data_IF_740463654292
#
_entry.id   IF_740463654292
#
_cell.length_a   1.000
_cell.length_b   1.000
_cell.length_c   1.000
_cell.angle_alpha   90.00
_cell.angle_beta   90.00
_cell.angle_gamma   90.00
#
_symmetry.space_group_name_H-M   'P 1'
#
loop_
_entity.id
_entity.type
_entity.pdbx_description
1 polymer ?
#
# COMPACT_ATOMS: atom_id res chain seq x y z
N UNK A 1 8.59 -2.94 -13.10
CA UNK A 1 9.48 -1.91 -12.64
C UNK A 1 10.01 -1.96 -10.90
N UNK A 2 9.04 -2.20 -10.10
CA UNK A 2 9.69 -1.94 -8.36
C UNK A 2 10.83 -3.40 -8.53
N UNK A 3 10.37 -4.62 -8.54
CA UNK A 3 11.29 -5.79 -8.44
C UNK A 3 12.46 -5.19 -9.23
N UNK A 4 12.95 -4.41 -10.38
CA UNK A 4 13.71 -4.65 -11.03
C UNK A 4 14.67 -3.65 -10.69
N UNK A 5 14.27 -2.43 -10.59
CA UNK A 5 14.91 -1.48 -9.10
C UNK A 5 15.71 -1.74 -8.09
N UNK A 6 14.47 -2.44 -6.99
CA UNK A 6 15.20 -3.03 -6.14
C UNK A 6 16.09 -4.33 -6.54
N UNK A 7 16.19 -5.03 -7.29
CA UNK A 7 17.26 -6.07 -7.45
C UNK A 7 18.76 -5.09 -7.97
N UNK A 8 18.16 -4.23 -8.78
CA UNK A 8 19.62 -3.60 -9.59
C UNK A 8 20.28 -2.61 -7.96
N UNK A 9 19.58 -2.12 -7.36
CA UNK A 9 19.52 -0.94 -6.34
C UNK A 9 20.81 -2.04 -5.68
N UNK A 10 20.70 -3.48 -5.13
CA UNK A 10 21.41 -4.65 -4.55
C UNK A 10 22.43 -5.16 -5.63
N UNK A 11 22.12 -4.90 -6.54
CA UNK A 11 23.37 -5.91 -8.02
C UNK A 11 24.45 -4.90 -8.72
N UNK A 12 23.94 -3.42 -8.96
CA UNK A 12 24.22 -2.30 -9.62
C UNK A 12 24.58 -3.22 -10.89
N UNK A 13 23.90 -3.97 -11.19
CA UNK A 13 24.12 -4.44 -12.83
C UNK A 13 23.26 -3.74 -13.82
N UNK A 14 23.64 -2.87 -14.21
CA UNK A 14 23.29 -1.89 -15.21
C UNK A 14 23.51 -2.70 -16.44
N UNK A 15 23.91 -3.40 -17.09
CA UNK A 15 24.35 -4.19 -18.25
C UNK A 15 22.57 -4.62 -18.03
N UNK A 16 21.40 -5.63 -17.53
CA UNK A 16 20.71 -6.06 -17.51
C UNK A 16 19.98 -5.07 -16.97
N UNK A 17 19.97 -4.11 -16.71
CA UNK A 17 18.61 -2.93 -16.71
C UNK A 17 18.68 -2.30 -18.32
N UNK A 18 20.25 -2.21 -19.04
CA UNK A 18 20.00 -1.51 -20.15
C UNK A 18 19.21 -2.60 -21.38
N UNK A 19 19.53 -3.91 -21.06
CA UNK A 19 18.89 -5.31 -21.75
C UNK A 19 17.52 -5.16 -21.77
N UNK A 20 16.95 -4.86 -20.81
CA UNK A 20 15.69 -4.93 -20.38
C UNK A 20 14.62 -3.64 -20.07
N UNK A 21 15.33 -2.18 -20.94
CA UNK A 21 15.21 -1.21 -20.75
C UNK A 21 13.50 -1.05 -21.88
N UNK A 22 13.52 -1.65 -23.11
CA UNK A 22 12.13 -1.44 -23.57
C UNK A 22 11.43 -2.20 -22.76
N UNK A 23 11.33 -3.48 -22.34
CA UNK A 23 10.53 -3.67 -21.58
C UNK A 23 9.93 -3.28 -20.30
N UNK A 24 11.03 -2.56 -19.71
CA UNK A 24 10.98 -1.29 -18.34
C UNK A 24 9.76 -0.22 -18.89
N UNK A 25 10.33 0.76 -20.32
CA UNK A 25 9.94 1.51 -21.01
C UNK A 25 8.20 0.98 -20.88
N UNK A 26 7.97 -0.21 -21.65
CA UNK A 26 6.58 -0.64 -22.05
C UNK A 26 5.73 -0.21 -20.48
N UNK A 27 6.42 -1.17 -19.47
CA UNK A 27 5.81 -1.14 -18.14
C UNK A 27 5.68 0.33 -17.62
N UNK A 28 6.20 1.14 -17.66
CA UNK A 28 5.89 2.68 -17.33
C UNK A 28 5.08 3.01 -17.65
N UNK A 29 5.26 3.34 -18.89
CA UNK A 29 3.78 3.76 -20.41
C UNK A 29 1.92 3.40 -20.05
N UNK A 30 2.28 1.83 -19.66
CA UNK A 30 1.01 1.01 -19.43
C UNK A 30 0.70 1.50 -17.85
N UNK A 31 1.44 1.65 -17.07
CA UNK A 31 1.33 2.11 -15.71
C UNK A 31 0.62 3.37 -15.33
N UNK A 32 1.41 4.01 -16.51
CA UNK A 32 1.16 5.60 -16.51
C UNK A 32 -0.42 5.72 -17.23
N UNK A 33 -0.46 4.61 -18.13
CA UNK A 33 -2.08 5.07 -18.87
C UNK A 33 -3.24 4.06 -18.01
N UNK A 34 -2.88 3.70 -16.85
CA UNK A 34 -3.50 3.38 -15.98
C UNK A 34 -4.01 4.21 -15.03
N UNK A 35 -4.13 5.27 -14.90
CA UNK A 35 -4.46 6.66 -14.14
C UNK A 35 -5.55 7.38 -15.31
N UNK A 36 -6.42 7.64 -15.25
CA UNK A 36 -7.61 8.07 -16.26
C UNK A 36 -7.85 9.56 -15.74
N UNK A 37 -8.10 9.62 -14.42
CA UNK A 37 -8.22 11.18 -14.04
C UNK A 37 -6.90 12.09 -13.59
N UNK A 38 -6.24 11.50 -13.76
CA UNK A 38 -4.85 11.99 -13.86
C UNK A 38 -4.12 12.53 -12.54
N UNK A 39 -4.77 12.25 -11.47
CA UNK A 39 -3.91 11.94 -10.14
C UNK A 39 -2.95 11.59 -9.63
N UNK A 40 -2.42 10.87 -10.73
CA UNK A 40 -1.03 10.17 -10.32
C UNK A 40 -0.88 8.81 -9.64
N UNK A 41 -2.23 8.32 -9.19
CA UNK A 41 -2.49 7.16 -8.89
C UNK A 41 -2.67 5.75 -9.90
N UNK A 42 -2.85 4.66 -10.12
CA UNK A 42 -3.27 3.80 -11.07
C UNK A 42 -4.59 3.80 -10.55
N UNK A 43 -5.35 3.20 -11.37
CA UNK A 43 -7.22 2.49 -11.14
C UNK A 43 -6.74 1.64 -11.27
N UNK A 44 -7.60 0.80 -10.23
CA UNK A 44 -8.08 -0.68 -10.35
C UNK A 44 -8.68 -1.74 -11.20
N UNK A 45 -9.66 -0.43 -12.07
CA UNK A 45 -10.38 -0.54 -13.19
C UNK A 45 -9.85 -0.63 -14.19
N UNK A 46 -8.56 -0.47 -14.67
CA UNK A 46 -7.75 -0.43 -15.71
C UNK A 46 -6.89 -1.05 -15.71
N UNK A 47 -6.46 -0.93 -14.14
CA UNK A 47 -4.90 -1.98 -13.76
C UNK A 47 -5.16 -3.52 -13.81
N UNK A 48 -6.52 -3.62 -13.04
CA UNK A 48 -6.64 -5.07 -12.59
C UNK A 48 -5.51 -5.59 -11.54
N UNK A 49 -4.63 -5.01 -11.12
CA UNK A 49 -3.31 -4.67 -10.31
C UNK A 49 -3.41 -4.85 -9.03
N UNK A 50 -4.39 -4.19 -7.93
CA UNK A 50 -4.84 -4.35 -6.93
C UNK A 50 -5.15 -5.67 -6.16
N UNK A 51 -4.88 -5.81 -4.61
CA UNK A 51 -5.28 -7.04 -3.87
C UNK A 51 -7.00 -7.43 -4.14
N UNK A 52 -7.28 -7.32 -5.31
CA UNK A 52 -8.73 -7.46 -5.82
C UNK A 52 -9.02 -9.16 -5.54
N UNK A 53 -8.76 -9.93 -4.43
CA UNK A 53 -8.71 -11.33 -4.06
C UNK A 53 -9.61 -11.69 -2.87
N UNK A 54 -10.88 -11.59 -2.65
CA UNK A 54 -11.64 -11.91 -1.79
C UNK A 54 -12.84 -10.71 -0.80
N UNK A 55 -13.90 -11.04 -1.05
CA UNK A 55 -14.99 -10.77 -0.63
C UNK A 55 -15.82 -9.48 -0.93
N UNK A 56 -16.80 -9.06 -0.24
CA UNK A 56 -17.95 -7.88 -0.12
C UNK A 56 -17.28 -6.63 -0.06
N UNK A 57 -15.86 -6.15 0.37
CA UNK A 57 -15.03 -5.77 0.37
C UNK A 57 -14.63 -4.83 -1.07
N UNK A 58 -14.79 -5.71 -2.25
CA UNK A 58 -15.05 -5.09 -4.25
C UNK A 58 -15.36 -4.05 -4.47
N UNK A 59 -16.50 -3.51 -3.89
CA UNK A 59 -17.36 -2.80 -4.42
C UNK A 59 -16.99 -1.08 -4.82
N UNK A 60 -16.74 -0.87 -6.13
CA UNK A 60 -16.67 0.84 -6.74
C UNK A 60 -14.96 0.90 -6.35
N UNK A 61 -13.81 0.08 -5.83
CA UNK A 61 -12.90 0.61 -5.73
C UNK A 61 -12.54 0.62 -6.74
N UNK A 62 -11.59 2.56 -6.79
CA UNK A 62 -11.02 3.04 -7.66
C UNK A 62 -9.07 2.65 -7.78
N UNK A 63 -9.16 2.93 -6.46
CA UNK A 63 -7.27 2.91 -6.36
C UNK A 63 -7.35 1.89 -4.46
N UNK A 64 -6.13 1.46 -4.64
CA UNK A 64 -6.12 0.72 -3.45
C UNK A 64 -4.87 1.24 -2.80
N UNK A 65 -4.42 1.11 -0.83
CA UNK A 65 -3.30 1.84 -0.59
C UNK A 65 -2.31 0.90 -0.92
N UNK A 66 -2.23 -0.62 -1.13
CA UNK A 66 -1.31 -1.68 -1.63
C UNK A 66 -0.85 -1.19 -3.45
N UNK A 67 -1.74 -1.04 -3.98
CA UNK A 67 -1.64 -0.58 -5.82
C UNK A 67 -0.85 0.76 -5.58
N UNK A 68 -1.51 1.88 -4.91
CA UNK A 68 -0.79 2.95 -4.64
C UNK A 68 0.58 2.86 -4.31
N UNK A 69 0.92 2.30 -3.27
CA UNK A 69 2.22 2.17 -2.15
C UNK A 69 2.76 2.14 -3.94
N UNK A 70 2.81 0.39 -3.88
CA UNK A 70 4.22 0.04 -5.26
C UNK A 70 3.78 0.45 -6.25
N UNK A 71 2.94 1.48 -6.62
CA UNK A 71 3.47 2.18 -7.91
C UNK A 71 4.48 3.64 -7.44
N UNK A 72 3.58 4.01 -6.49
CA UNK A 72 4.65 5.33 -5.95
C UNK A 72 6.26 4.82 -5.68
N UNK A 73 6.49 3.68 -5.51
CA UNK A 73 7.74 3.07 -4.48
C UNK A 73 8.52 2.67 -6.10
N UNK A 74 7.72 2.39 -7.16
CA UNK A 74 8.11 2.27 -8.60
C UNK A 74 8.70 3.45 -9.49
N UNK A 75 7.94 4.19 -9.08
CA UNK A 75 8.46 5.69 -9.95
C UNK A 75 9.35 6.09 -9.47
N UNK A 76 9.76 5.77 -8.40
CA UNK A 76 11.07 6.70 -7.71
C UNK A 76 12.43 5.58 -8.95
N UNK A 77 11.94 4.18 -8.35
CA UNK A 77 13.11 3.43 -8.94
C UNK A 77 13.02 3.49 -10.52
N UNK A 78 12.35 3.58 -10.88
CA UNK A 78 12.19 3.39 -12.60
C UNK A 78 12.78 4.93 -12.50
N UNK A 79 12.79 6.32 -12.25
CA UNK A 79 13.10 7.41 -12.16
C UNK A 79 14.76 7.37 -12.76
N UNK A 80 15.48 6.97 -11.33
CA UNK A 80 16.30 6.30 -10.97
C UNK A 80 17.48 5.08 -12.39
N UNK A 81 16.50 4.49 -12.64
CA UNK A 81 16.88 3.51 -13.57
C UNK A 81 17.08 4.36 -15.03
N UNK A 82 16.06 5.18 -15.65
CA UNK A 82 15.80 6.12 -16.38
C UNK A 82 17.02 6.99 -16.49
N UNK A 83 17.69 7.76 -15.45
CA UNK A 83 18.64 8.52 -15.20
C UNK A 83 20.31 7.76 -15.62
N UNK A 84 20.31 6.57 -15.25
CA UNK A 84 21.32 5.54 -15.51
C UNK A 84 21.41 5.25 -16.89
N UNK A 85 20.38 4.72 -17.47
CA UNK A 85 19.89 4.83 -18.96
C UNK A 85 19.97 6.35 -20.23
N UNK A 86 20.61 7.34 -19.39
CA UNK A 86 20.60 8.70 -19.92
C UNK A 86 19.27 9.17 -20.86
N UNK A 87 18.02 8.77 -20.05
CA UNK A 87 16.90 9.54 -20.57
C UNK A 87 16.09 10.30 -19.28
N UNK A 88 17.15 11.69 -19.53
CA UNK A 88 16.66 12.26 -18.31
C UNK A 88 15.47 12.99 -18.14
N UNK A 89 14.56 13.23 -19.75
CA UNK A 89 13.13 13.36 -19.86
C UNK A 89 12.21 12.07 -19.12
N UNK A 90 12.27 10.96 -19.21
CA UNK A 90 11.33 10.05 -19.10
C UNK A 90 11.83 10.31 -17.33
N UNK A 91 13.18 10.52 -16.98
CA UNK A 91 13.38 10.19 -15.47
C UNK A 91 12.14 11.68 -14.57
N UNK A 92 12.44 12.88 -15.26
CA UNK A 92 11.78 13.90 -14.76
C UNK A 92 10.24 13.61 -14.68
N UNK A 93 9.53 12.92 -15.85
CA UNK A 93 8.18 12.59 -16.02
C UNK A 93 7.96 11.65 -14.38
N UNK A 94 8.62 10.58 -14.33
CA UNK A 94 8.51 9.44 -13.42
C UNK A 94 8.41 10.68 -12.30
N UNK A 95 9.15 10.87 -12.04
CA UNK A 95 9.47 12.32 -10.98
C UNK A 95 8.13 12.63 -10.58
N UNK A 96 7.81 13.75 -11.28
CA UNK A 96 6.78 14.34 -11.46
C UNK A 96 5.28 13.62 -11.36
N UNK A 97 5.14 12.37 -11.26
CA UNK A 97 4.29 11.70 -11.40
C UNK A 97 3.65 11.49 -9.59
N UNK A 98 4.75 10.74 -9.37
CA UNK A 98 5.71 10.38 -8.26
C UNK A 98 5.14 11.56 -7.15
N UNK A 99 5.86 12.75 -7.25
CA UNK A 99 5.25 14.07 -6.28
C UNK A 99 3.61 13.97 -6.50
N UNK A 100 3.41 14.00 -7.62
CA UNK A 100 1.48 14.10 -7.85
C UNK A 100 1.01 13.01 -7.02
N UNK A 101 1.15 11.80 -7.24
CA UNK A 101 0.81 10.62 -6.75
C UNK A 101 1.06 10.36 -4.87
N UNK A 102 2.05 11.16 -4.49
CA UNK A 102 2.25 11.15 -2.96
C UNK A 102 1.60 12.53 -2.56
N UNK A 103 1.34 13.38 -3.18
CA UNK A 103 0.55 14.67 -3.11
C UNK A 103 -1.39 14.08 -2.49
N UNK A 104 -1.68 13.44 -3.75
CA UNK A 104 -2.84 12.48 -3.61
C UNK A 104 -3.29 11.83 -3.01
N UNK A 105 -1.95 10.63 -2.54
CA UNK A 105 -2.20 9.41 -1.63
C UNK A 105 -1.87 10.03 0.10
N UNK A 106 -1.36 11.13 0.10
CA UNK A 106 -1.25 12.18 2.06
C UNK A 106 -2.58 12.85 1.90
N UNK A 107 -3.19 13.16 1.00
CA UNK A 107 -4.95 14.12 0.97
C UNK A 107 -5.81 12.99 1.14
N UNK A 108 -5.91 11.75 0.23
CA UNK A 108 -7.14 11.24 -0.02
C UNK A 108 -7.48 10.50 1.09
N UNK A 109 -5.99 9.57 1.41
CA UNK A 109 -5.93 8.15 2.39
C UNK A 109 -5.91 8.41 4.27
N UNK A 110 -5.22 9.47 4.31
CA UNK A 110 -5.00 10.15 5.70
C UNK A 110 -6.32 9.97 6.33
N UNK A 111 -6.36 9.43 7.56
CA UNK A 111 -7.20 9.75 8.29
C UNK A 111 -6.94 10.05 9.69
N UNK A 112 -6.48 11.75 9.80
CA UNK A 112 -5.44 12.16 11.02
C UNK A 112 -6.54 11.68 12.98
N UNK A 113 -7.75 11.72 12.83
CA UNK A 113 -8.53 11.19 13.70
C UNK A 113 -8.31 10.30 14.02
N UNK A 114 -8.27 8.89 13.29
CA UNK A 114 -7.75 7.64 13.19
C UNK A 114 -6.29 7.09 13.80
N UNK A 115 -5.57 8.45 13.04
CA UNK A 115 -3.65 7.96 13.32
C UNK A 115 -3.68 7.05 12.07
N UNK A 116 -4.48 6.84 10.87
CA UNK A 116 -4.31 5.88 9.98
C UNK A 116 -4.29 5.87 8.75
N UNK A 117 -3.86 5.42 7.57
CA UNK A 117 -4.03 5.82 6.38
C UNK A 117 -5.66 4.38 5.86
N UNK A 118 -6.27 5.37 5.63
CA UNK A 118 -7.70 3.97 4.00
C UNK A 118 -6.93 3.28 3.46
N UNK A 119 -7.96 1.73 3.58
CA UNK A 119 -7.84 1.02 2.61
C UNK A 119 -7.57 1.26 1.30
N UNK A 120 -8.59 2.15 0.71
CA UNK A 120 -8.63 2.45 -0.95
C UNK A 120 -9.97 3.88 -0.78
N UNK A 121 -9.17 4.34 -2.05
CA UNK A 121 -10.51 5.16 -2.66
C UNK A 121 -11.67 4.63 -3.47
N UNK A 122 -13.07 4.96 -3.23
CA UNK A 122 -13.98 4.04 -3.67
C UNK A 122 -14.62 5.26 -4.99
N UNK A 123 -15.67 5.13 -5.52
CA UNK A 123 -16.47 5.62 -6.47
C UNK A 123 -16.73 6.91 -6.11
N UNK A 124 -16.58 8.08 -6.45
CA UNK A 124 -16.92 9.25 -5.67
C UNK A 124 -16.38 9.86 -4.53
N UNK A 125 -14.97 9.67 -4.62
CA UNK A 125 -14.12 10.24 -4.01
C UNK A 125 -14.19 9.89 -2.31
N UNK A 126 -14.70 8.78 -2.21
CA UNK A 126 -15.02 8.48 -0.38
C UNK A 126 -13.97 7.34 -0.25
N UNK A 127 -13.23 7.14 1.00
CA UNK A 127 -12.46 6.33 1.34
C UNK A 127 -13.10 5.00 2.12
N UNK A 128 -12.35 4.17 2.17
CA UNK A 128 -12.61 2.47 2.69
C UNK A 128 -12.24 3.27 4.14
N UNK A 129 -12.56 3.04 5.23
CA UNK A 129 -11.89 3.45 6.44
C UNK A 129 -11.32 1.87 7.33
N UNK A 130 -11.56 0.75 6.80
CA UNK A 130 -11.61 -0.22 7.45
C UNK A 130 -9.77 -0.53 7.94
N UNK A 131 -9.63 -0.88 9.06
CA UNK A 131 -8.10 -1.27 9.37
C UNK A 131 -7.81 -2.51 8.79
N UNK A 132 -6.94 -2.27 7.82
CA UNK A 132 -6.36 -3.38 7.30
C UNK A 132 -4.64 -3.61 7.39
N UNK A 133 -3.97 -4.63 6.82
CA UNK A 133 -2.55 -4.29 7.08
C UNK A 133 -2.00 -4.13 5.79
N UNK A 134 -3.18 -3.78 4.63
CA UNK A 134 -2.48 -3.25 3.50
C UNK A 134 -1.39 -2.08 3.12
N UNK A 135 -1.37 -1.47 4.02
CA UNK A 135 -0.79 0.04 4.14
C UNK A 135 0.74 -0.17 4.52
N UNK A 136 0.70 -1.64 5.59
CA UNK A 136 1.82 -2.29 5.42
C UNK A 136 3.24 -2.13 4.55
N UNK A 137 2.61 -2.26 3.25
CA UNK A 137 3.30 -2.30 1.62
C UNK A 137 3.81 -1.10 1.46
N UNK A 138 3.01 -0.10 1.52
CA UNK A 138 3.19 1.10 1.59
C UNK A 138 4.56 1.94 2.43
N UNK A 139 4.49 1.17 3.40
CA UNK A 139 5.28 1.22 4.80
C UNK A 139 6.25 0.71 4.58
N UNK A 140 6.64 -0.22 3.92
CA UNK A 140 7.88 -1.13 3.46
C UNK A 140 8.93 -0.77 2.59
N UNK A 141 8.20 0.42 1.50
CA UNK A 141 8.84 1.16 0.95
C UNK A 141 8.91 2.96 0.89
N UNK A 142 8.79 3.32 2.18
CA UNK A 142 9.00 4.78 2.98
C UNK A 142 8.55 5.57 2.04
N UNK A 143 6.71 5.04 1.73
CA UNK A 143 5.86 6.10 0.79
C UNK A 143 5.29 7.01 1.39
N UNK A 144 4.96 6.77 2.67
CA UNK A 144 4.12 7.34 3.60
C UNK A 144 4.81 8.80 3.87
N UNK A 145 4.40 9.79 4.53
CA UNK A 145 4.82 10.60 5.74
C UNK A 145 5.62 9.93 6.85
N UNK A 146 6.78 10.45 7.01
CA UNK A 146 7.30 9.76 8.47
C UNK A 146 6.50 9.74 9.65
N UNK A 147 6.21 10.53 10.00
CA UNK A 147 5.12 10.77 11.14
C UNK A 147 3.99 9.76 11.12
N UNK A 148 3.16 9.91 9.92
CA UNK A 148 2.30 9.67 9.89
C UNK A 148 2.14 7.64 9.45
N UNK A 149 3.30 7.93 9.21
CA UNK A 149 3.56 5.93 8.82
C UNK A 149 3.73 5.87 10.44
N UNK A 150 4.83 6.57 11.18
CA UNK A 150 4.57 6.13 12.68
C UNK A 150 3.47 5.60 13.01
N UNK A 151 2.72 6.71 13.03
CA UNK A 151 1.48 6.75 13.83
C UNK A 151 0.47 5.47 13.47
N UNK A 152 0.73 5.14 11.68
CA UNK A 152 0.18 3.58 11.10
C UNK A 152 0.74 2.90 11.59
N UNK A 153 1.99 2.98 11.91
CA UNK A 153 2.77 1.61 12.71
C UNK A 153 2.22 1.11 13.72
N UNK A 154 2.09 1.72 14.85
CA UNK A 154 1.26 1.94 15.99
C UNK A 154 0.09 1.55 15.68
N UNK A 155 -0.53 1.66 14.69
CA UNK A 155 -2.40 1.06 14.51
C UNK A 155 -2.16 -0.23 14.17
N UNK A 156 -1.29 -0.60 13.74
CA UNK A 156 -0.58 -1.96 12.86
C UNK A 156 -0.37 -2.97 13.51
N UNK A 157 0.77 -2.24 14.77
CA UNK A 157 1.34 -3.32 16.41
C UNK A 157 -0.28 -3.03 17.06
N UNK A 158 -0.98 -2.93 17.33
CA UNK A 158 -2.35 -3.31 18.00
C UNK A 158 -2.67 -4.18 17.80
N UNK A 159 -3.66 -4.88 19.34
CA UNK A 159 -4.02 -6.08 18.98
C UNK A 159 -5.36 -6.21 18.09
N UNK A 160 -5.72 -5.21 17.27
CA UNK A 160 -7.21 -5.27 16.51
C UNK A 160 -6.35 -5.71 15.09
N UNK A 161 -4.85 -6.23 14.80
CA UNK A 161 -4.54 -5.99 13.75
C UNK A 161 -3.73 -7.59 13.78
N UNK A 162 -2.99 -7.30 15.47
CA UNK A 162 -1.61 -8.64 15.28
C UNK A 162 -2.51 -9.42 16.48
N UNK A 163 -2.22 -10.64 15.92
CA UNK A 163 -2.25 -11.89 16.48
C UNK A 163 -1.00 -12.43 17.11
N UNK A 164 -1.16 -13.71 18.07
CA UNK A 164 -0.32 -14.62 18.44
C UNK A 164 0.94 -14.82 17.35
N UNK A 165 0.27 -15.25 15.73
CA UNK A 165 1.12 -15.61 15.01
C UNK A 165 1.64 -14.97 14.05
N UNK A 166 1.44 -13.23 14.29
CA UNK A 166 1.73 -12.47 13.28
C UNK A 166 0.13 -11.63 12.97
N UNK A 167 0.62 -10.65 11.68
CA UNK A 167 -0.74 -9.79 11.58
C UNK A 167 -1.86 -10.88 10.70
N UNK A 168 -3.19 -10.51 11.52
CA UNK A 168 -4.03 -11.04 11.00
C UNK A 168 -4.88 -9.65 10.59
N UNK A 169 -6.05 -10.39 9.48
CA UNK A 169 -7.32 -9.68 9.23
C UNK A 169 -7.79 -8.80 10.05
N UNK A 170 -8.43 -7.56 10.03
CA UNK A 170 -8.98 -6.66 11.40
C UNK A 170 -10.25 -7.55 12.05
N UNK A 171 -10.09 -7.26 13.30
CA UNK A 171 -11.22 -8.42 14.12
C UNK A 171 -12.08 -7.10 14.21
N UNK A 172 -12.93 -7.45 13.57
CA UNK A 172 -14.81 -6.64 14.34
C UNK A 172 -14.98 -6.87 15.62
N UNK A 173 -14.74 -5.99 16.74
CA UNK A 173 -14.87 -6.65 17.84
C UNK A 173 -16.15 -6.95 18.38
N UNK A 174 -16.61 -7.71 18.09
CA UNK A 174 -17.61 -9.07 18.45
C UNK A 174 -17.45 -9.46 19.92
N UNK A 175 -16.68 -8.41 20.87
CA UNK A 175 -16.81 -9.40 22.02
C UNK A 175 -17.97 -10.18 22.50
N UNK A 176 -17.28 -11.32 22.37
CA UNK A 176 -17.80 -12.52 22.90
C UNK A 176 -16.92 -13.06 24.38
N UNK A 177 -17.61 -12.11 25.21
CA UNK A 177 -16.94 -12.31 26.40
C UNK A 177 -16.94 -14.04 27.18
N UNK A 178 -16.23 -14.81 27.24
CA UNK A 178 -16.13 -15.91 27.68
C UNK A 178 -16.00 -15.31 29.28
N UNK A 179 -16.36 -14.97 30.16
CA UNK A 179 -16.78 -15.26 31.70
C UNK A 179 -15.92 -16.37 31.97
N UNK A 180 -14.62 -16.16 32.21
CA UNK A 180 -13.96 -16.91 33.13
C UNK A 180 -14.53 -16.97 34.54
N UNK A 181 -15.62 -17.80 34.51
CA UNK A 181 -15.84 -17.50 36.36
C UNK A 181 -15.50 -18.96 36.41
N UNK A 182 -14.38 -18.64 36.89
CA UNK A 182 -13.74 -19.78 38.67
C UNK A 182 -14.41 -19.84 39.39
N UNK A 183 -15.75 -20.51 39.90
CA UNK A 183 -16.45 -21.01 40.83
C UNK A 183 -15.96 -21.96 41.49
N UNK A 184 -14.89 -21.43 42.49
CA UNK A 184 -14.34 -22.45 43.69
C UNK A 184 -15.66 -22.80 44.59
N UNK A 185 -15.59 -24.22 44.26
CA UNK A 185 -16.84 -25.07 45.16
C UNK A 185 -15.76 -25.75 46.51
N UNK A 186 -16.08 -24.93 47.74
CA UNK A 186 -15.66 -25.77 48.71
C UNK A 186 -17.04 -26.11 49.61
N UNK A 187 -17.27 -27.51 49.19
CA UNK A 187 -17.91 -28.34 50.12
C UNK A 187 -18.08 -29.57 50.57
N UNK A 188 -17.84 -30.27 51.16
CA UNK A 188 -18.19 -31.73 51.74
C UNK A 188 -19.78 -31.55 51.98
N UNK A 189 -20.54 -32.34 52.93
CA UNK A 189 -19.73 -34.38 52.99
C UNK A 189 -20.37 -35.07 53.57
N UNK A 190 -19.66 -36.07 53.79
CA UNK A 190 -19.62 -37.62 54.68
C UNK A 190 -18.81 -38.44 55.10
#
# INVERSE_FOLDING_TARGET
MLAFGEYWKQTADTALVRELWPNLRKAFEWSRAADSDGDGLMENTIAGAGALEVGDLQEGIVSDVYLSGVWIAALDRFARMADAMKEPKLASEARAIRSKALATLEQALWMPQQGQYAFAILEGKKVNENLTSWPATALSFDVFDATRGAEMVGRLASNEIMTDWGRGRSRRAGRCSIRCTTTMVLSGPL
#
